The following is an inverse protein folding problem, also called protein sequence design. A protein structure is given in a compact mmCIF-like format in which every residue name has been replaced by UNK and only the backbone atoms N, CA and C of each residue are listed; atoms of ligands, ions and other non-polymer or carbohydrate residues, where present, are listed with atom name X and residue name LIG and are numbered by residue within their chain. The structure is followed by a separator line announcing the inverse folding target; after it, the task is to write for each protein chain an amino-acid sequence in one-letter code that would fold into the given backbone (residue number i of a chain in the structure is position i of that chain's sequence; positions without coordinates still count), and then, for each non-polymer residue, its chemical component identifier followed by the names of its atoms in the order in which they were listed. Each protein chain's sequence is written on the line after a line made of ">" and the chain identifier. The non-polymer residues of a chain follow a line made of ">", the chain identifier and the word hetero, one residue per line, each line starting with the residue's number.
data_IF_334845742870
#
_entry.id   IF_334845742870
#
_cell.length_a   1.000
_cell.length_b   1.000
_cell.length_c   1.000
_cell.angle_alpha   90.00
_cell.angle_beta   90.00
_cell.angle_gamma   90.00
#
_symmetry.space_group_name_H-M   'P 1'
#
loop_
_entity.id
_entity.type
_entity.pdbx_description
1 polymer ?
#
# COMPACT_ATOMS: atom_id res chain seq x y z
N UNK A 1 38.99 -0.08 10.58
CA UNK A 1 37.69 1.08 10.81
C UNK A 1 37.26 1.70 9.84
N UNK A 2 37.71 2.85 9.50
CA UNK A 2 37.13 3.06 7.86
C UNK A 2 36.85 2.25 6.71
N UNK A 3 38.21 1.51 6.73
CA UNK A 3 37.65 0.24 5.46
C UNK A 3 36.24 -0.97 6.11
N UNK A 4 36.35 -1.14 7.11
CA UNK A 4 35.49 -2.07 7.88
C UNK A 4 33.83 -1.61 7.57
N UNK A 5 33.94 -0.35 7.60
CA UNK A 5 32.39 0.23 7.54
C UNK A 5 32.19 0.00 5.67
N UNK A 6 32.68 0.56 4.66
CA UNK A 6 32.83 0.45 3.36
C UNK A 6 32.82 -0.75 3.07
N UNK A 7 33.35 -2.09 3.64
CA UNK A 7 32.92 -3.07 3.29
C UNK A 7 31.41 -4.05 3.41
N UNK A 8 31.12 -2.92 4.99
CA UNK A 8 29.85 -3.88 5.11
C UNK A 8 28.33 -2.77 4.45
N UNK A 9 28.88 -1.24 3.48
CA UNK A 9 28.26 -0.99 2.93
C UNK A 9 28.04 -1.60 1.53
N UNK A 10 29.59 -1.90 1.04
CA UNK A 10 29.71 -2.64 -0.54
C UNK A 10 28.99 -4.06 0.14
N UNK A 11 29.12 -5.15 1.10
CA UNK A 11 28.40 -6.29 1.19
C UNK A 11 27.14 -6.09 1.36
N UNK A 12 26.42 -4.80 1.68
CA UNK A 12 24.80 -4.63 1.47
C UNK A 12 24.68 -4.48 0.63
N UNK A 13 25.03 -3.40 -0.44
CA UNK A 13 24.70 -2.88 -1.40
C UNK A 13 24.50 -4.28 -2.25
N UNK A 14 25.33 -4.94 -2.43
CA UNK A 14 25.70 -6.53 -3.38
C UNK A 14 24.22 -7.43 -2.71
N UNK A 15 23.84 -7.50 -1.63
CA UNK A 15 22.91 -8.27 -1.10
C UNK A 15 21.70 -7.67 -1.41
N UNK A 16 21.39 -6.26 -1.39
CA UNK A 16 20.27 -5.60 -2.54
C UNK A 16 20.12 -5.77 -3.49
N UNK A 17 21.37 -5.69 -4.44
CA UNK A 17 21.51 -6.13 -6.09
C UNK A 17 21.02 -7.71 -6.00
N UNK A 18 20.76 -8.63 -5.54
CA UNK A 18 20.39 -10.02 -5.76
C UNK A 18 18.99 -9.58 -6.37
N UNK A 19 19.60 -10.32 -8.31
CA UNK A 19 19.08 -10.33 -8.97
C UNK A 19 17.84 -10.79 -9.12
N UNK A 20 16.89 -10.34 -9.48
CA UNK A 20 15.31 -10.34 -9.88
C UNK A 20 15.11 -11.83 -10.00
N UNK A 21 14.55 -12.93 -9.25
CA UNK A 21 14.71 -14.20 -9.70
C UNK A 21 14.23 -14.42 -11.69
N UNK A 22 15.17 -14.66 -12.07
CA UNK A 22 14.63 -15.25 -13.53
C UNK A 22 13.64 -16.04 -13.67
N UNK A 23 12.48 -16.24 -13.48
CA UNK A 23 11.40 -16.73 -13.35
C UNK A 23 11.48 -17.59 -14.51
N UNK A 24 12.35 -19.20 -14.24
CA UNK A 24 11.80 -20.10 -15.24
C UNK A 24 11.07 -20.52 -15.46
N UNK A 25 10.30 -20.15 -17.28
CA UNK A 25 9.08 -20.39 -17.34
C UNK A 25 8.54 -21.75 -17.45
N UNK A 26 8.19 -22.39 -16.67
CA UNK A 26 7.48 -23.29 -16.48
C UNK A 26 6.40 -23.40 -15.49
N UNK A 27 5.72 -22.96 -15.47
CA UNK A 27 3.88 -22.91 -14.99
C UNK A 27 2.91 -22.72 -15.83
N UNK A 28 2.09 -23.14 -16.04
CA UNK A 28 0.79 -22.56 -17.49
C UNK A 28 0.39 -21.18 -16.59
N UNK A 29 0.43 -20.02 -17.08
CA UNK A 29 -0.50 -19.01 -17.00
C UNK A 29 -1.37 -19.34 -16.43
N UNK A 30 -1.68 -19.44 -15.73
CA UNK A 30 -3.03 -19.48 -14.86
C UNK A 30 -3.68 -17.41 -15.08
N UNK A 31 -4.05 -17.20 -16.63
CA UNK A 31 -4.41 -16.02 -16.23
C UNK A 31 -5.53 -15.19 -15.24
N UNK A 32 -4.72 -14.58 -14.68
CA UNK A 32 -4.84 -13.83 -13.32
C UNK A 32 -6.29 -13.03 -13.99
N UNK A 33 -7.63 -13.47 -13.74
CA UNK A 33 -8.73 -13.37 -14.00
C UNK A 33 -8.96 -12.29 -13.16
N UNK A 34 -8.67 -10.76 -13.91
CA UNK A 34 -9.08 -9.81 -12.69
C UNK A 34 -10.28 -9.79 -12.69
N UNK A 35 -10.04 -9.87 -11.27
CA UNK A 35 -11.83 -9.89 -10.54
C UNK A 35 -12.18 -8.87 -10.97
N UNK A 36 -14.00 -9.11 -11.32
CA UNK A 36 -14.55 -7.83 -11.33
C UNK A 36 -14.61 -7.13 -9.95
N UNK A 37 -14.57 -5.75 -10.44
CA UNK A 37 -14.64 -5.13 -8.98
C UNK A 37 -16.06 -5.18 -8.29
N UNK A 38 -16.47 -5.64 -6.80
CA UNK A 38 -17.44 -5.97 -6.56
C UNK A 38 -18.55 -5.03 -6.44
N UNK A 39 -17.98 -3.71 -6.99
CA UNK A 39 -19.23 -2.90 -6.90
C UNK A 39 -20.16 -3.10 -8.27
N UNK A 40 -18.98 -3.85 -8.95
CA UNK A 40 -20.08 -4.11 -10.60
C UNK A 40 -21.19 -4.64 -10.41
N UNK A 41 -22.52 -4.32 -10.44
CA UNK A 41 -23.77 -5.16 -10.33
C UNK A 41 -24.01 -5.91 -12.00
N UNK A 42 -24.45 -7.27 -11.95
CA UNK A 42 -25.21 -7.33 -13.08
C UNK A 42 -26.21 -6.35 -13.77
N UNK A 43 -26.72 -5.45 -12.98
CA UNK A 43 -27.64 -4.38 -13.29
C UNK A 43 -27.08 -3.60 -14.05
N UNK A 44 -26.14 -3.05 -13.61
CA UNK A 44 -25.12 -2.06 -14.23
C UNK A 44 -24.36 -2.67 -15.68
N UNK A 45 -24.03 -3.82 -15.77
CA UNK A 45 -23.43 -4.55 -16.97
C UNK A 45 -24.65 -5.08 -18.26
N UNK A 46 -26.00 -5.46 -17.89
CA UNK A 46 -26.95 -5.20 -18.42
C UNK A 46 -27.42 -3.57 -19.06
N UNK A 47 -27.19 -2.38 -18.34
CA UNK A 47 -27.23 -1.41 -19.02
C UNK A 47 -26.06 -0.52 -19.98
N UNK A 48 -24.61 -1.24 -19.69
CA UNK A 48 -23.22 -0.89 -20.08
C UNK A 48 -23.53 -1.93 -21.30
N UNK A 49 -24.51 -2.86 -21.54
CA UNK A 49 -24.72 -3.70 -23.12
C UNK A 49 -25.95 -3.34 -23.76
N UNK A 50 -26.64 -2.46 -22.61
CA UNK A 50 -27.63 -2.17 -23.94
C UNK A 50 -27.14 -0.75 -24.55
N UNK A 51 -26.43 0.41 -23.78
CA UNK A 51 -25.57 1.50 -24.16
C UNK A 51 -24.76 1.38 -25.67
N UNK A 52 -23.85 0.24 -25.36
CA UNK A 52 -23.07 0.02 -26.43
C UNK A 52 -24.05 -1.14 -27.98
N UNK A 53 -24.88 -1.56 -27.63
CA UNK A 53 -25.96 -1.70 -28.47
C UNK A 53 -26.65 -0.41 -28.88
N UNK A 54 -27.05 0.82 -28.79
CA UNK A 54 -27.50 1.87 -28.99
C UNK A 54 -26.51 2.23 -30.11
N UNK A 55 -24.77 2.58 -29.14
CA UNK A 55 -23.72 2.80 -29.65
C UNK A 55 -23.56 2.76 -31.26
N UNK A 56 -24.10 1.46 -31.52
CA UNK A 56 -23.71 0.34 -33.07
C UNK A 56 -24.98 0.87 -33.82
N UNK A 57 -25.70 1.23 -33.19
CA UNK A 57 -26.93 2.14 -33.51
C UNK A 57 -26.75 3.54 -34.45
N UNK A 58 -26.50 4.12 -33.62
CA UNK A 58 -25.57 5.47 -33.42
C UNK A 58 -24.95 5.57 -34.68
N UNK A 59 -23.79 4.06 -35.03
CA UNK A 59 -22.66 4.80 -35.87
C UNK A 59 -23.94 4.47 -36.91
N UNK A 60 -24.63 3.85 -37.34
CA UNK A 60 -25.03 3.36 -38.33
C UNK A 60 -26.14 4.25 -39.30
N UNK A 61 -26.42 5.49 -38.08
CA UNK A 61 -27.60 6.10 -38.45
C UNK A 61 -27.56 7.17 -37.60
N UNK A 62 -26.36 8.13 -37.59
CA UNK A 62 -25.97 8.95 -37.33
C UNK A 62 -26.76 10.35 -37.73
N UNK A 63 -27.23 10.40 -38.01
CA UNK A 63 -27.72 11.64 -38.27
C UNK A 63 -29.72 11.33 -37.80
N UNK A 64 -29.78 10.10 -37.35
CA UNK A 64 -31.50 10.06 -36.74
C UNK A 64 -31.74 10.88 -34.91
N UNK A 65 -32.61 11.38 -35.26
CA UNK A 65 -32.73 12.70 -33.75
C UNK A 65 -32.68 11.67 -32.89
N UNK A 66 -33.79 10.59 -33.05
CA UNK A 66 -34.42 9.67 -32.26
C UNK A 66 -33.54 8.58 -31.48
N UNK A 67 -32.31 8.53 -32.48
CA UNK A 67 -31.39 7.24 -32.13
C UNK A 67 -30.26 7.82 -31.08
N UNK A 68 -30.20 9.56 -31.65
CA UNK A 68 -29.31 10.01 -30.80
C UNK A 68 -29.69 10.55 -29.48
N UNK A 69 -30.90 11.08 -29.25
CA UNK A 69 -31.32 11.53 -27.99
C UNK A 69 -31.79 10.17 -27.19
N UNK A 70 -31.90 9.29 -27.36
CA UNK A 70 -32.17 7.30 -27.36
C UNK A 70 -30.52 7.27 -26.05
N UNK A 71 -29.59 7.57 -27.16
CA UNK A 71 -28.55 7.19 -26.58
C UNK A 71 -27.84 8.11 -25.84
N UNK A 72 -27.96 9.56 -25.52
CA UNK A 72 -27.22 10.10 -24.89
C UNK A 72 -28.60 10.12 -23.60
N UNK A 73 -29.56 9.70 -23.64
CA UNK A 73 -30.05 9.73 -22.54
C UNK A 73 -29.88 8.28 -21.54
N UNK A 74 -29.75 7.56 -22.70
CA UNK A 74 -29.06 5.90 -21.73
C UNK A 74 -27.47 6.46 -21.61
N UNK A 75 -26.80 7.04 -21.94
CA UNK A 75 -25.60 7.12 -21.15
C UNK A 75 -25.55 7.92 -20.19
N UNK A 76 -26.91 9.14 -19.83
CA UNK A 76 -26.49 9.99 -19.30
C UNK A 76 -27.61 9.41 -17.60
N UNK A 77 -28.13 8.46 -17.50
CA UNK A 77 -28.35 6.74 -16.90
C UNK A 77 -27.79 6.09 -16.69
N UNK A 78 -26.55 5.67 -17.31
CA UNK A 78 -25.76 5.18 -17.04
C UNK A 78 -24.69 5.67 -16.04
N UNK A 79 -24.47 6.83 -16.45
CA UNK A 79 -23.10 7.42 -16.02
C UNK A 79 -23.81 7.78 -14.21
N UNK A 80 -24.71 8.49 -13.77
CA UNK A 80 -25.82 8.60 -12.77
C UNK A 80 -25.57 7.05 -12.08
N UNK A 81 -26.64 5.77 -12.37
CA UNK A 81 -26.18 5.02 -12.45
C UNK A 81 -25.33 4.31 -11.36
N UNK A 82 -24.22 4.34 -12.40
CA UNK A 82 -22.71 4.04 -12.32
C UNK A 82 -21.75 4.61 -10.68
N UNK A 83 -22.22 6.25 -11.08
CA UNK A 83 -21.87 6.57 -9.55
C UNK A 83 -22.75 6.59 -8.17
N UNK A 84 -23.83 6.56 -8.55
CA UNK A 84 -24.73 6.10 -7.37
C UNK A 84 -24.23 4.62 -6.70
N UNK A 85 -24.07 3.53 -7.33
CA UNK A 85 -23.75 2.21 -6.73
C UNK A 85 -22.16 2.64 -6.68
N UNK A 86 -20.95 3.18 -6.84
CA UNK A 86 -20.38 3.43 -6.05
C UNK A 86 -20.12 4.40 -5.06
N UNK A 87 -20.77 5.15 -5.30
CA UNK A 87 -20.83 5.78 -3.49
C UNK A 87 -21.55 4.58 -2.66
N UNK A 88 -22.66 4.50 -3.10
CA UNK A 88 -23.22 3.09 -2.17
C UNK A 88 -22.61 2.23 -1.75
N UNK A 89 -21.56 1.79 -2.61
CA UNK A 89 -20.46 0.66 -2.23
C UNK A 89 -19.83 0.97 -1.16
N UNK A 90 -19.35 2.26 -1.37
CA UNK A 90 -17.90 3.10 -0.68
C UNK A 90 -18.73 3.23 1.10
N UNK A 91 -20.28 3.53 0.80
CA UNK A 91 -20.71 3.35 2.13
C UNK A 91 -21.08 2.44 2.68
N UNK A 92 -21.55 1.10 2.24
CA UNK A 92 -21.71 0.07 2.74
C UNK A 92 -20.31 -0.82 3.24
N UNK A 93 -18.96 0.07 2.66
CA UNK A 93 -17.79 -0.58 2.99
C UNK A 93 -17.61 -0.03 4.51
N UNK A 94 -17.87 1.64 4.50
CA UNK A 94 -17.67 2.21 5.98
C UNK A 94 -18.55 1.49 7.07
N UNK A 95 -20.22 1.46 7.05
CA UNK A 95 -20.67 0.80 7.60
C UNK A 95 -20.18 -0.57 8.08
N UNK A 96 -19.72 -1.40 7.44
CA UNK A 96 -19.19 -2.50 7.58
C UNK A 96 -17.91 -2.58 8.39
N UNK A 97 -16.78 -1.56 8.23
CA UNK A 97 -16.01 -1.39 9.17
C UNK A 97 -16.28 -0.88 10.66
N UNK A 98 -17.14 0.09 10.47
CA UNK A 98 -17.85 0.63 11.66
C UNK A 98 -18.26 -0.03 12.90
N UNK A 99 -19.34 -1.38 12.22
CA UNK A 99 -19.81 -2.21 12.79
C UNK A 99 -18.80 -3.60 13.18
N UNK A 100 -17.85 -3.52 12.48
CA UNK A 100 -16.80 -4.65 12.77
C UNK A 100 -15.74 -4.50 13.48
N UNK A 101 -15.12 -3.08 13.98
CA UNK A 101 -14.54 -2.62 14.84
C UNK A 101 -14.76 -3.25 16.39
N UNK A 102 -15.49 -3.01 16.61
CA UNK A 102 -16.31 -3.19 18.06
C UNK A 102 -16.67 -4.69 18.55
N UNK A 103 -17.18 -5.90 17.18
CA UNK A 103 -17.92 -6.89 16.97
C UNK A 103 -16.88 -7.18 17.19
N UNK A 104 -15.62 -7.53 15.89
CA UNK A 104 -14.70 -8.65 15.68
C UNK A 104 -13.99 -7.97 15.32
N UNK A 105 -12.73 -7.65 15.56
CA UNK A 105 -10.93 -6.49 15.06
C UNK A 105 -10.58 -7.33 14.23
N UNK A 106 -10.44 -8.93 14.66
CA UNK A 106 -9.57 -9.94 13.12
C UNK A 106 -10.49 -9.55 12.00
N UNK A 107 -11.36 -9.68 11.67
CA UNK A 107 -12.05 -9.13 10.46
C UNK A 107 -12.01 -8.30 9.70
N UNK A 108 -12.05 -6.97 10.78
CA UNK A 108 -11.63 -5.67 10.49
C UNK A 108 -10.71 -5.08 9.85
N UNK A 109 -9.39 -5.79 10.40
CA UNK A 109 -7.99 -5.72 9.98
C UNK A 109 -7.47 -6.91 8.92
N UNK A 110 -8.18 -7.73 8.58
CA UNK A 110 -8.28 -8.63 7.61
C UNK A 110 -9.10 -7.83 6.04
N UNK A 111 -9.88 -6.86 6.29
CA UNK A 111 -10.72 -6.19 5.40
C UNK A 111 -10.15 -5.18 5.08
N UNK A 112 -9.42 -4.16 6.08
CA UNK A 112 -8.27 -3.06 5.96
C UNK A 112 -7.27 -3.37 4.75
N UNK A 113 -6.66 -4.67 5.12
CA UNK A 113 -5.53 -4.68 4.58
C UNK A 113 -5.94 -5.25 3.09
N UNK A 114 -6.96 -6.25 2.72
CA UNK A 114 -7.39 -6.57 1.25
C UNK A 114 -7.73 -4.74 0.74
N UNK A 115 -8.29 -4.05 1.21
CA UNK A 115 -8.41 -2.82 1.33
C UNK A 115 -6.59 -1.89 0.72
N UNK A 116 -6.29 -1.99 1.05
CA UNK A 116 -4.30 -1.55 1.19
C UNK A 116 -3.66 -1.85 -0.01
N UNK A 117 -3.74 -3.76 0.02
CA UNK A 117 -3.28 -4.19 -1.05
C UNK A 117 -3.41 -3.91 -2.71
N UNK A 118 -4.61 -3.49 -2.52
CA UNK A 118 -5.14 -3.62 -3.88
C UNK A 118 -4.92 -2.15 -4.28
N UNK A 119 -4.67 -1.47 -3.51
CA UNK A 119 -3.75 0.01 -3.98
C UNK A 119 -2.78 0.40 -4.08
N UNK A 120 -1.41 -0.65 -3.55
CA UNK A 120 -0.23 -0.68 -3.88
C UNK A 120 0.55 -0.64 -5.09
N UNK A 121 -0.20 -1.37 -6.36
CA UNK A 121 0.49 -1.89 -7.38
C UNK A 121 0.12 -0.51 -8.48
N UNK A 122 -0.38 0.81 -8.12
CA UNK A 122 -0.29 2.08 -8.80
C UNK A 122 -0.19 3.38 -8.11
N UNK A 123 0.89 3.01 -6.70
CA UNK A 123 1.43 4.03 -6.43
C UNK A 123 2.17 4.05 -6.28
N UNK A 124 3.40 4.13 -7.49
CA UNK A 124 4.72 4.26 -7.33
C UNK A 124 4.57 6.40 -8.00
N UNK A 125 4.52 6.86 -6.57
CA UNK A 125 5.24 8.18 -7.25
C UNK A 125 5.73 8.93 -8.50
N UNK A 126 5.19 9.68 -9.31
CA UNK A 126 5.57 10.10 -10.72
C UNK A 126 6.80 10.65 -10.49
N UNK A 127 7.79 10.44 -9.83
CA UNK A 127 8.97 10.96 -9.18
C UNK A 127 10.10 10.06 -9.05
N UNK A 128 10.80 9.94 -9.71
CA UNK A 128 11.77 8.83 -9.92
C UNK A 128 12.55 8.56 -8.26
N UNK A 129 13.20 7.87 -8.15
CA UNK A 129 14.03 7.58 -7.25
C UNK A 129 14.92 8.45 -7.01
N UNK A 130 15.79 8.45 -8.61
CA UNK A 130 16.74 9.22 -8.46
C UNK A 130 16.61 10.54 -8.61
N UNK A 131 15.63 11.15 -9.03
CA UNK A 131 15.18 12.73 -9.08
C UNK A 131 15.02 12.84 -7.54
N UNK A 132 14.26 11.87 -6.54
CA UNK A 132 14.58 12.28 -4.99
C UNK A 132 15.84 12.55 -4.84
N UNK A 133 16.92 11.55 -4.90
CA UNK A 133 18.20 11.58 -4.43
C UNK A 133 18.52 12.98 -5.09
N UNK A 134 19.00 13.58 -5.74
CA UNK A 134 19.22 14.50 -6.26
C UNK A 134 18.92 15.94 -5.97
N UNK A 135 17.36 16.08 -5.77
CA UNK A 135 16.78 16.70 -5.02
C UNK A 135 17.26 17.73 -3.33
N UNK A 136 17.47 15.99 -2.80
CA UNK A 136 18.14 16.02 -1.17
C UNK A 136 19.43 15.95 -1.31
N UNK A 137 20.35 15.47 -2.20
CA UNK A 137 21.68 15.72 -2.21
C UNK A 137 21.94 17.67 -2.44
N UNK A 138 21.17 18.24 -3.18
CA UNK A 138 21.53 19.77 -3.73
C UNK A 138 20.60 20.48 -2.35
N UNK A 139 20.10 20.24 -1.69
CA UNK A 139 19.25 20.47 -0.41
C UNK A 139 20.56 20.59 0.74
N UNK A 140 21.14 19.98 0.94
CA UNK A 140 21.40 19.64 2.04
C UNK A 140 22.79 20.26 1.75
N UNK A 141 23.60 20.23 0.43
CA UNK A 141 24.76 20.80 -0.20
C UNK A 141 24.79 22.19 -0.14
N UNK A 142 24.02 22.89 0.25
CA UNK A 142 24.01 24.38 0.29
C UNK A 142 24.06 24.64 2.31
N UNK A 143 23.71 24.00 3.09
CA UNK A 143 24.26 24.15 4.40
C UNK A 143 25.33 23.32 5.01
N UNK A 144 26.09 22.95 4.28
CA UNK A 144 27.34 22.08 4.93
C UNK A 144 28.60 23.37 5.11
N UNK A 145 28.19 24.56 5.53
CA UNK A 145 29.23 25.25 6.12
C UNK A 145 29.05 25.88 7.34
N UNK A 146 27.51 25.84 8.02
CA UNK A 146 27.29 26.12 9.30
C UNK A 146 26.97 24.51 10.32
N UNK A 147 28.26 24.65 11.38
CA UNK A 147 28.15 23.31 12.38
C UNK A 147 27.89 22.00 12.38
N UNK A 148 29.04 21.64 11.31
CA UNK A 148 29.08 19.97 11.46
C UNK A 148 29.75 19.84 12.72
N UNK A 149 30.93 20.87 12.89
CA UNK A 149 32.06 20.19 14.55
C UNK A 149 30.65 20.38 15.40
N UNK A 150 30.16 21.12 15.70
CA UNK A 150 28.66 20.98 17.10
C UNK A 150 28.48 19.76 17.40
N UNK A 151 27.70 19.19 16.33
CA UNK A 151 27.00 18.04 16.25
C UNK A 151 28.43 17.24 16.39
N UNK A 152 29.25 17.08 15.75
CA UNK A 152 30.44 15.74 16.26
C UNK A 152 30.68 15.87 17.65
N UNK A 153 30.99 17.28 18.09
CA UNK A 153 31.37 16.98 19.57
C UNK A 153 30.33 16.96 20.65
N UNK A 154 29.07 17.38 20.33
CA UNK A 154 27.64 16.59 20.77
C UNK A 154 27.68 15.12 21.01
N UNK A 155 27.33 14.77 19.81
CA UNK A 155 27.75 13.07 19.63
C UNK A 155 28.56 12.67 20.43
N UNK A 156 30.09 12.77 20.38
CA UNK A 156 31.25 12.45 21.40
C UNK A 156 30.80 12.47 23.01
N UNK A 157 29.81 13.71 22.80
CA UNK A 157 29.72 14.06 24.46
C UNK A 157 29.17 12.96 24.86
N UNK A 158 27.81 12.62 24.15
CA UNK A 158 26.50 11.51 24.15
C UNK A 158 27.23 10.49 24.07
N UNK A 159 28.06 9.85 24.00
CA UNK A 159 28.71 8.85 23.20
C UNK A 159 29.41 8.12 25.29
N UNK A 160 30.12 9.54 25.43
CA UNK A 160 30.77 8.89 26.47
C UNK A 160 29.93 9.02 28.05
N UNK A 161 28.77 9.62 27.62
CA UNK A 161 27.27 8.89 28.70
C UNK A 161 26.56 7.52 28.48
N UNK A 162 27.71 6.64 29.39
CA UNK A 162 27.08 5.49 29.29
C UNK A 162 25.40 5.46 29.35
N UNK A 163 24.35 5.75 28.80
CA UNK A 163 23.19 6.04 29.27
C UNK A 163 22.67 3.87 29.29
N UNK A 164 22.92 3.67 30.30
CA UNK A 164 22.63 2.30 30.61
C UNK A 164 20.70 2.58 30.80
N UNK A 165 20.61 2.23 29.01
CA UNK A 165 18.56 1.77 29.21
C UNK A 165 18.39 0.99 29.77
N UNK A 166 17.00 0.81 30.15
CA UNK A 166 16.14 -0.70 30.88
C UNK A 166 16.38 -1.56 29.71
N UNK A 167 16.27 -0.88 28.35
CA UNK A 167 16.83 -2.18 27.22
C UNK A 167 17.74 -2.54 26.95
N UNK A 168 18.84 -2.26 27.86
CA UNK A 168 20.27 -2.56 27.88
C UNK A 168 20.13 -4.27 28.68
N UNK A 169 19.22 -4.44 29.80
CA UNK A 169 18.99 -5.49 30.75
C UNK A 169 18.61 -6.74 29.84
N UNK A 170 19.27 -7.69 30.30
CA UNK A 170 19.16 -8.92 29.55
C UNK A 170 18.02 -9.53 29.95
N UNK A 171 16.71 -9.93 29.00
CA UNK A 171 15.79 -10.13 29.15
C UNK A 171 15.67 -11.80 30.39
N UNK A 172 14.86 -11.59 31.43
CA UNK A 172 15.82 -12.52 32.33
C UNK A 172 14.43 -13.85 31.51
N UNK A 173 14.83 -15.11 31.96
CA UNK A 173 14.07 -16.50 31.73
C UNK A 173 12.60 -15.84 32.52
N UNK A 174 12.57 -15.90 34.15
CA UNK A 174 11.24 -15.49 34.50
C UNK A 174 10.68 -14.43 34.03
N UNK A 175 11.09 -13.37 33.47
CA UNK A 175 10.37 -12.22 32.73
C UNK A 175 9.57 -12.98 31.24
N UNK A 176 10.06 -13.90 30.58
CA UNK A 176 9.91 -14.67 29.50
C UNK A 176 8.38 -15.60 29.86
N UNK A 177 8.87 -15.96 31.01
CA UNK A 177 7.84 -17.22 31.66
C UNK A 177 6.24 -16.85 32.39
N UNK A 178 6.81 -15.32 32.73
CA UNK A 178 5.49 -14.90 33.19
C UNK A 178 4.88 -14.00 32.10
N UNK A 179 5.42 -13.67 30.92
CA UNK A 179 4.71 -13.40 29.81
C UNK A 179 3.74 -14.09 28.83
N UNK A 180 4.85 -15.67 29.03
CA UNK A 180 3.97 -16.57 28.71
C UNK A 180 2.69 -17.14 29.40
N UNK A 181 2.88 -16.72 30.40
CA UNK A 181 1.81 -17.50 31.52
C UNK A 181 0.45 -16.44 31.44
N UNK A 182 0.86 -14.83 31.06
CA UNK A 182 -0.25 -13.90 30.74
C UNK A 182 -0.93 -13.80 29.73
N UNK A 183 -0.53 -14.43 28.55
CA UNK A 183 -1.06 -14.77 26.83
C UNK A 183 -2.23 -15.45 27.35
N UNK A 184 -3.54 -15.45 27.33
CA UNK A 184 -4.87 -15.72 26.62
C UNK A 184 -4.65 -16.83 25.56
N UNK A 185 -5.30 -17.49 25.74
CA UNK A 185 -5.15 -18.81 24.99
C UNK A 185 -5.76 -18.63 23.07
N UNK A 186 -4.93 -18.85 22.35
CA UNK A 186 -4.89 -18.25 20.65
C UNK A 186 -4.48 -17.19 20.59
N UNK A 187 -3.74 -16.11 21.46
CA UNK A 187 -2.89 -15.05 21.03
C UNK A 187 -1.65 -15.53 20.76
N UNK A 188 -1.04 -15.21 19.35
CA UNK A 188 0.23 -15.97 19.26
C UNK A 188 1.31 -14.45 19.52
N UNK A 189 2.40 -15.24 20.48
CA UNK A 189 3.66 -13.83 20.53
C UNK A 189 3.92 -12.78 19.52
N UNK A 190 3.35 -11.87 20.07
CA UNK A 190 3.76 -10.50 19.01
C UNK A 190 5.32 -10.71 19.42
N UNK A 191 5.74 -11.28 18.39
CA UNK A 191 7.23 -10.48 18.50
C UNK A 191 7.84 -9.24 17.91
N UNK A 192 8.10 -8.54 19.08
CA UNK A 192 8.31 -7.29 19.09
C UNK A 192 9.71 -7.22 18.55
N UNK A 193 9.53 -6.99 16.83
CA UNK A 193 11.06 -6.73 16.23
C UNK A 193 10.53 -4.34 16.03
N UNK A 194 11.04 -4.10 17.29
CA UNK A 194 11.12 -2.72 17.44
C UNK A 194 12.81 -2.55 17.20
N UNK A 195 13.28 -1.98 16.12
CA UNK A 195 14.09 -1.59 15.93
C UNK A 195 14.91 -0.46 16.80
#
# INVERSE_FOLDING_TARGET
>A
MIKDVNTIFYEAANLSLKQKPTKKSTSKLKQNVKKKPNWLDASLSKLKNNLNDKEKLLQKYPFDPVIRSSFFSLLKHYRKTRKKKIRDFRQDLIDKLDNLKDENPNQYWAMLHELSDTNRENTTSDVSTDAWFSYFKNLNEKDTNASCDYLKDKLKDMEREKIFTELDNWISKAEIEKAISTLKNKKKPVVLTQF
#
